data_IF_391458233901
#
_entry.id   IF_391458233901
#
_cell.length_a   1.000
_cell.length_b   1.000
_cell.length_c   1.000
_cell.angle_alpha   90.00
_cell.angle_beta   90.00
_cell.angle_gamma   90.00
#
_symmetry.space_group_name_H-M   'P 1'
#
loop_
_entity.id
_entity.type
_entity.pdbx_description
1 polymer ?
#
# COMPACT_ATOMS: atom_id res chain seq x y z
N UNK A 1 -13.81 2.92 -3.93
CA UNK A 1 -13.83 3.05 -2.74
C UNK A 1 -14.28 4.69 -2.32
N UNK A 2 -15.25 4.28 -1.33
CA UNK A 2 -16.30 5.76 -1.11
C UNK A 2 -15.56 6.20 0.30
N UNK A 3 -15.34 7.60 0.33
CA UNK A 3 -14.47 8.36 1.20
C UNK A 3 -15.21 8.08 2.58
N UNK A 4 -14.76 7.45 3.26
CA UNK A 4 -15.04 7.68 4.93
C UNK A 4 -14.80 7.90 5.95
N UNK A 5 -13.92 8.80 5.94
CA UNK A 5 -13.35 9.40 7.06
C UNK A 5 -12.81 11.02 6.27
N UNK A 6 -13.09 12.38 7.35
CA UNK A 6 -13.24 13.61 7.32
C UNK A 6 -11.74 13.62 8.49
N UNK A 7 -11.11 15.01 8.08
CA UNK A 7 -9.73 15.52 8.97
C UNK A 7 -9.82 16.95 9.11
N UNK A 8 -9.10 17.56 10.26
CA UNK A 8 -9.54 19.09 10.77
C UNK A 8 -7.88 19.65 10.61
N UNK A 9 -7.11 19.07 9.92
CA UNK A 9 -5.44 18.85 10.20
C UNK A 9 -5.09 20.72 9.85
N UNK A 10 -4.38 21.16 10.85
CA UNK A 10 -3.57 22.52 10.47
C UNK A 10 -2.36 22.33 9.91
N UNK A 11 -1.68 21.18 10.07
CA UNK A 11 -0.40 21.00 9.34
C UNK A 11 0.38 20.10 7.87
N UNK A 12 -1.29 20.57 7.17
CA UNK A 12 -1.09 20.53 5.55
C UNK A 12 -1.53 18.60 5.40
N UNK A 13 -1.51 18.14 5.72
CA UNK A 13 -2.13 16.93 5.52
C UNK A 13 -1.16 16.01 4.74
N UNK A 14 0.47 15.90 4.59
CA UNK A 14 1.16 15.51 3.95
C UNK A 14 2.03 14.63 5.13
N UNK A 15 1.42 13.92 5.93
CA UNK A 15 1.93 12.94 6.67
C UNK A 15 0.87 11.79 7.44
N UNK A 16 1.04 10.83 7.96
CA UNK A 16 0.24 9.79 8.87
C UNK A 16 -0.73 10.44 10.18
N UNK A 17 -0.48 11.75 10.52
CA UNK A 17 -1.23 12.51 11.26
C UNK A 17 -2.47 12.91 10.71
N UNK A 18 -2.95 12.43 9.73
CA UNK A 18 -3.42 13.21 9.03
C UNK A 18 -4.43 12.02 9.15
N UNK A 19 -5.86 11.90 9.30
CA UNK A 19 -6.63 10.85 9.11
C UNK A 19 -6.92 10.31 7.45
N UNK A 20 -7.26 11.34 6.84
CA UNK A 20 -7.68 10.97 5.78
C UNK A 20 -6.51 10.33 4.90
N UNK A 21 -5.09 10.86 4.79
CA UNK A 21 -3.85 10.21 4.29
C UNK A 21 -3.73 8.54 5.56
N UNK A 22 -4.03 8.51 6.18
CA UNK A 22 -3.59 7.49 7.54
C UNK A 22 -4.44 6.53 6.78
N UNK A 23 -5.54 6.57 6.56
CA UNK A 23 -6.67 5.70 5.54
C UNK A 23 -6.52 5.38 4.11
N UNK A 24 -5.77 5.98 3.87
CA UNK A 24 -5.50 5.73 2.02
C UNK A 24 -6.37 6.52 1.33
N UNK A 25 -6.96 7.66 1.86
CA UNK A 25 -7.97 8.34 1.11
C UNK A 25 -7.39 9.79 0.95
N UNK A 26 -7.71 10.50 0.10
CA UNK A 26 -8.09 12.19 -0.33
C UNK A 26 -8.60 13.09 0.50
N UNK A 27 -8.08 13.92 0.94
CA UNK A 27 -8.84 15.29 1.31
C UNK A 27 -9.97 15.71 0.47
N UNK A 28 -11.36 15.84 0.54
CA UNK A 28 -12.00 16.65 0.03
C UNK A 28 -12.96 18.04 0.62
N UNK A 29 -13.39 18.77 -0.07
CA UNK A 29 -14.63 19.78 0.27
C UNK A 29 -14.99 19.38 1.59
N UNK A 30 -15.27 18.16 2.01
CA UNK A 30 -15.63 18.33 3.60
C UNK A 30 -14.85 17.54 4.84
N UNK A 31 -13.45 17.84 4.30
CA UNK A 31 -12.67 18.23 5.63
C UNK A 31 -12.15 19.67 5.78
N UNK A 32 -12.33 19.90 7.13
CA UNK A 32 -11.76 21.33 7.74
C UNK A 32 -10.47 21.49 7.75
N UNK A 33 -9.98 20.76 6.82
CA UNK A 33 -8.28 20.99 7.34
C UNK A 33 -7.60 22.46 6.16
N UNK A 34 -6.52 23.03 6.91
CA UNK A 34 -5.66 24.25 6.26
C UNK A 34 -4.87 23.85 5.18
N UNK A 35 -4.32 24.51 4.22
CA UNK A 35 -3.21 24.64 3.29
C UNK A 35 -2.74 22.80 2.59
N UNK A 36 -3.87 22.28 2.68
CA UNK A 36 -3.72 20.70 2.41
C UNK A 36 -2.99 20.43 1.29
N UNK A 37 -1.94 19.66 1.66
CA UNK A 37 -1.62 18.46 0.97
C UNK A 37 -0.86 17.55 1.23
N UNK A 38 -2.26 17.05 1.08
CA UNK A 38 -2.30 15.46 0.76
C UNK A 38 -1.78 14.85 -0.46
N UNK A 39 -0.82 14.00 -0.34
CA UNK A 39 -0.31 13.85 -2.01
C UNK A 39 -1.64 12.44 -2.85
N UNK A 40 -2.54 12.40 -2.17
CA UNK A 40 -3.47 11.83 -2.43
C UNK A 40 -4.31 12.69 -3.48
N UNK A 41 -4.74 13.68 -2.90
CA UNK A 41 -5.79 14.62 -3.62
C UNK A 41 -5.54 14.58 -5.67
N UNK A 42 -6.50 14.32 -6.12
CA UNK A 42 -6.36 14.39 -7.38
C UNK A 42 -5.85 13.07 -7.89
N UNK A 43 -5.69 12.02 -7.26
CA UNK A 43 -5.20 10.95 -7.76
C UNK A 43 -6.65 9.73 -7.39
N UNK A 44 -7.03 8.75 -8.87
CA UNK A 44 -7.96 7.96 -8.62
C UNK A 44 -7.54 6.96 -7.94
N UNK A 45 -7.27 6.80 -6.94
CA UNK A 45 -6.90 5.88 -6.05
C UNK A 45 -7.35 4.17 -5.58
N UNK A 46 -8.57 4.42 -6.99
CA UNK A 46 -9.33 2.93 -6.94
C UNK A 46 -8.74 2.20 -8.00
N UNK A 47 -7.54 2.71 -8.68
CA UNK A 47 -6.78 2.02 -9.52
C UNK A 47 -5.30 1.75 -9.20
N UNK A 48 -5.10 1.79 -8.24
CA UNK A 48 -4.00 1.69 -7.39
C UNK A 48 -4.23 0.63 -6.36
N UNK A 49 -3.31 -0.19 -6.17
CA UNK A 49 -2.70 -1.16 -5.24
C UNK A 49 -2.19 -0.30 -3.88
N UNK A 50 -2.80 -1.07 -2.40
CA UNK A 50 -2.18 -0.18 -1.58
C UNK A 50 -0.86 0.07 -1.16
N UNK A 51 0.18 -0.64 -1.82
CA UNK A 51 1.52 -0.71 -1.86
C UNK A 51 1.41 0.78 -3.01
N UNK A 52 0.90 1.12 -3.76
CA UNK A 52 1.04 2.05 -4.89
C UNK A 52 0.67 3.45 -3.85
N UNK A 53 -0.59 3.52 -2.99
CA UNK A 53 -0.78 4.17 -2.47
C UNK A 53 -0.18 4.69 -1.43
N UNK A 54 0.24 4.05 -0.43
CA UNK A 54 1.56 4.15 0.41
C UNK A 54 2.89 4.64 0.01
N UNK A 55 2.69 4.39 -1.33
CA UNK A 55 4.23 4.94 -2.03
C UNK A 55 4.17 6.10 -3.36
N UNK A 56 2.77 6.74 -2.80
CA UNK A 56 2.22 7.83 -3.96
C UNK A 56 3.63 8.87 -4.22
N UNK A 57 4.61 8.94 -3.20
CA UNK A 57 5.53 10.19 -3.53
C UNK A 57 6.14 9.32 -4.63
N UNK A 58 6.43 8.04 -4.64
CA UNK A 58 7.66 7.63 -5.88
C UNK A 58 6.85 7.52 -7.09
N UNK A 59 5.58 7.17 -7.06
CA UNK A 59 4.21 7.28 -8.19
C UNK A 59 4.40 8.63 -8.75
N UNK A 60 4.48 9.87 -8.36
CA UNK A 60 4.44 10.86 -8.22
C UNK A 60 5.43 10.98 -9.43
N UNK A 61 6.84 10.97 -9.04
CA UNK A 61 8.44 11.41 -9.90
C UNK A 61 8.08 9.97 -10.75
N UNK A 62 7.50 9.08 -11.18
CA UNK A 62 7.36 8.00 -12.62
C UNK A 62 7.16 9.13 -13.41
N UNK A 63 8.44 8.76 -14.35
CA UNK A 63 8.08 10.01 -16.14
C UNK A 63 7.18 9.07 -16.33
N UNK A 64 6.21 8.86 -17.94
CA UNK A 64 5.67 8.66 -18.80
C UNK A 64 6.61 7.38 -19.50
N UNK A 65 7.88 7.65 -19.53
CA UNK A 65 8.50 6.53 -19.88
C UNK A 65 8.41 5.12 -19.25
N UNK A 66 8.58 5.29 -17.46
CA UNK A 66 9.12 4.50 -16.61
C UNK A 66 7.59 3.79 -16.21
N UNK A 67 6.52 4.12 -16.39
CA UNK A 67 5.17 3.62 -17.00
C UNK A 67 4.59 3.02 -17.59
N UNK A 68 5.74 3.23 -18.64
CA UNK A 68 5.34 2.42 -19.98
C UNK A 68 6.32 1.36 -20.38
N UNK A 69 7.57 1.20 -18.91
CA UNK A 69 8.35 -0.08 -18.84
C UNK A 69 7.63 -1.18 -18.48
N UNK A 70 7.65 -2.32 -19.51
CA UNK A 70 7.36 -3.59 -19.34
C UNK A 70 8.13 -4.88 -18.17
N UNK A 71 7.10 -4.89 -17.41
CA UNK A 71 8.06 -6.15 -16.38
C UNK A 71 7.67 -7.75 -16.69
N UNK A 72 8.52 -8.30 -17.16
CA UNK A 72 7.95 -9.84 -17.24
C UNK A 72 6.99 -10.35 -16.07
N UNK A 73 6.10 -10.85 -16.10
CA UNK A 73 5.22 -11.66 -15.13
C UNK A 73 5.78 -12.75 -14.00
N UNK A 74 6.06 -12.93 -12.95
CA UNK A 74 6.66 -13.66 -12.47
C UNK A 74 6.36 -15.59 -13.07
N UNK A 75 5.25 -15.51 -13.82
CA UNK A 75 4.27 -17.11 -14.30
C UNK A 75 5.42 -16.94 -15.72
N UNK A 76 5.95 -16.16 -16.45
CA UNK A 76 6.98 -15.95 -17.30
C UNK A 76 5.93 -16.01 -18.99
N UNK A 77 4.89 -15.62 -18.54
CA UNK A 77 3.76 -16.10 -19.55
C UNK A 77 3.45 -14.59 -20.38
N UNK A 78 4.03 -13.37 -20.23
CA UNK A 78 3.43 -12.21 -20.52
C UNK A 78 4.48 -11.30 -20.15
N UNK A 79 4.57 -10.38 -20.88
CA UNK A 79 5.30 -8.50 -20.09
C UNK A 79 4.40 -7.71 -20.05
N UNK A 80 4.34 -7.16 -18.83
CA UNK A 80 2.96 -6.48 -18.64
C UNK A 80 3.98 -4.57 -18.19
N UNK A 81 3.24 -3.34 -18.98
CA UNK A 81 4.06 -2.07 -18.63
C UNK A 81 3.42 -1.66 -17.49
N UNK A 82 4.42 -1.28 -16.42
CA UNK A 82 4.08 -0.86 -15.34
C UNK A 82 2.81 0.17 -14.92
N UNK A 83 2.11 0.56 -15.24
CA UNK A 83 0.92 1.28 -15.63
C UNK A 83 -0.29 0.66 -15.15
N UNK A 84 0.00 -0.90 -15.81
CA UNK A 84 -0.80 -1.87 -15.44
C UNK A 84 -0.57 -2.43 -14.54
N UNK A 85 0.42 -2.77 -13.73
CA UNK A 85 0.92 -3.61 -12.52
C UNK A 85 0.51 -2.25 -11.10
N UNK A 86 0.05 -0.97 -11.67
CA UNK A 86 -0.42 0.08 -10.51
C UNK A 86 -1.63 -0.76 -9.24
N UNK A 87 -2.53 -1.62 -10.76
CA UNK A 87 -3.55 -2.35 -10.00
C UNK A 87 -3.58 -3.20 -9.94
N UNK A 88 -4.26 -4.08 -9.48
CA UNK A 88 -4.39 -5.84 -10.03
C UNK A 88 -4.47 -6.12 -10.84
N UNK A 89 -3.80 -6.94 -11.52
CA UNK A 89 -3.88 -7.15 -13.09
C UNK A 89 -3.50 -8.75 -12.98
N UNK A 90 -5.07 -9.22 -14.13
CA UNK A 90 -4.99 -10.58 -14.27
C UNK A 90 -4.49 -11.06 -15.43
N UNK A 91 -3.12 -12.34 -15.43
CA UNK A 91 -2.33 -12.68 -16.07
C UNK A 91 -3.51 -13.77 -17.30
N UNK A 92 -3.46 -13.28 -18.34
CA UNK A 92 -4.58 -13.55 -19.42
C UNK A 92 -4.30 -15.20 -19.87
N UNK A 93 -3.13 -15.96 -19.66
CA UNK A 93 -2.45 -17.29 -20.04
C UNK A 93 -3.30 -18.29 -18.81
N UNK A 94 -2.52 -17.54 -17.47
CA UNK A 94 -2.57 -18.44 -16.53
C UNK A 94 -3.99 -17.83 -15.95
N UNK A 95 -4.57 -17.23 -15.37
CA UNK A 95 -5.63 -16.38 -14.46
C UNK A 95 -4.92 -15.95 -13.28
N UNK A 96 -3.66 -15.83 -13.25
CA UNK A 96 -2.78 -15.57 -11.52
C UNK A 96 -3.17 -14.06 -11.51
N UNK A 97 -2.70 -13.20 -10.18
CA UNK A 97 -3.05 -11.39 -9.84
C UNK A 97 -1.77 -11.02 -9.95
N UNK A 98 -1.68 -10.54 -10.37
CA UNK A 98 -0.22 -9.78 -10.51
C UNK A 98 -0.22 -8.23 -10.12
N UNK A 99 0.86 -7.41 -9.31
CA UNK A 99 0.76 -6.04 -9.13
C UNK A 99 2.34 -5.63 -8.97
N UNK A 100 2.37 -4.16 -9.07
CA UNK A 100 4.00 -3.94 -8.86
C UNK A 100 4.08 -3.76 -7.16
N UNK A 101 4.88 -4.40 -6.15
CA UNK A 101 5.61 -4.07 -5.30
C UNK A 101 6.59 -2.67 -5.40
N UNK A 102 6.07 -1.23 -4.89
CA UNK A 102 7.05 -0.46 -4.44
C UNK A 102 7.87 -0.72 -3.56
N UNK A 103 7.56 -1.84 -2.54
CA UNK A 103 8.41 -2.23 -1.24
C UNK A 103 9.42 -2.71 -1.44
N UNK A 104 9.54 -3.37 -2.53
CA UNK A 104 10.53 -4.16 -2.84
C UNK A 104 11.12 -4.25 -4.80
N UNK A 105 10.65 -3.10 -5.06
CA UNK A 105 11.06 -3.07 -6.26
C UNK A 105 10.64 -3.93 -7.80
N UNK A 106 9.71 -4.65 -7.49
CA UNK A 106 9.36 -6.00 -7.99
C UNK A 106 8.11 -6.25 -8.37
N UNK A 107 7.67 -7.04 -9.76
CA UNK A 107 6.81 -7.50 -9.29
C UNK A 107 5.98 -9.04 -9.03
N UNK A 108 5.40 -8.70 -8.06
CA UNK A 108 4.86 -9.82 -7.03
C UNK A 108 3.07 -10.30 -7.33
N UNK A 109 3.31 -11.88 -6.85
CA UNK A 109 1.70 -12.18 -7.15
C UNK A 109 1.05 -11.89 -6.03
N UNK A 110 -0.27 -12.04 -5.99
CA UNK A 110 -0.91 -11.51 -5.14
C UNK A 110 -1.41 -12.81 -4.28
N UNK A 111 -1.38 -14.30 -4.10
CA UNK A 111 -1.31 -15.34 -3.42
C UNK A 111 -0.38 -15.59 -2.84
N UNK A 112 0.99 -14.27 -3.23
CA UNK A 112 2.15 -14.81 -2.18
C UNK A 112 2.60 -13.37 -1.79
N UNK A 113 2.31 -12.30 -1.78
CA UNK A 113 2.61 -11.12 -1.06
C UNK A 113 1.43 -10.52 -1.02
N UNK A 114 1.36 -9.78 0.32
CA UNK A 114 0.32 -8.46 0.60
C UNK A 114 0.89 -7.73 1.30
N UNK A 115 0.61 -5.97 1.33
CA UNK A 115 0.98 -5.13 1.76
C UNK A 115 0.31 -4.94 3.29
N UNK A 116 0.79 -4.81 4.30
CA UNK A 116 0.46 -4.52 5.51
C UNK A 116 0.15 -2.88 5.95
N UNK A 117 -0.76 -2.34 5.26
CA UNK A 117 -1.53 -0.98 5.43
C UNK A 117 -0.87 -0.06 6.90
N UNK A 118 -1.10 -1.17 8.17
CA UNK A 118 -0.63 -0.66 8.91
C UNK A 118 1.22 -0.04 9.34
N UNK A 119 2.15 -1.31 8.85
CA UNK A 119 3.23 -0.91 8.75
C UNK A 119 3.92 -0.37 7.18
N UNK A 120 3.57 -0.06 6.31
CA UNK A 120 3.33 0.43 4.95
C UNK A 120 4.24 -0.27 4.53
N UNK A 121 4.72 -1.71 4.60
CA UNK A 121 5.46 -2.58 4.37
C UNK A 121 4.80 -3.53 3.65
N UNK A 122 5.56 -4.30 2.11
CA UNK A 122 5.09 -5.68 1.77
C UNK A 122 5.49 -6.89 2.73
N UNK A 123 4.84 -8.11 2.56
CA UNK A 123 5.07 -8.85 3.26
C UNK A 123 4.58 -10.25 2.62
N UNK A 124 5.19 -11.40 2.86
CA UNK A 124 5.17 -12.82 2.45
C UNK A 124 4.15 -13.23 3.28
N UNK A 125 3.00 -14.14 1.64
CA UNK A 125 1.71 -14.07 2.47
C UNK A 125 1.93 -15.51 3.85
N UNK A 126 3.02 -15.98 4.40
CA UNK A 126 3.04 -17.03 5.68
C UNK A 126 3.31 -15.86 6.76
N UNK A 127 3.42 -14.46 6.67
CA UNK A 127 3.20 -13.50 7.42
C UNK A 127 1.85 -12.55 7.64
N UNK A 128 1.90 -12.08 8.94
CA UNK A 128 0.68 -11.33 9.46
C UNK A 128 0.91 -10.54 10.33
N UNK A 129 -0.24 -9.17 10.54
CA UNK A 129 0.20 -8.20 11.60
C UNK A 129 -0.59 -8.40 13.09
N UNK A 130 0.11 -8.52 13.76
CA UNK A 130 -0.16 -8.68 14.89
C UNK A 130 -0.59 -7.26 16.03
N UNK A 131 -1.68 -7.12 16.31
CA UNK A 131 -2.57 -5.59 16.73
C UNK A 131 -2.14 -5.84 17.97
N UNK A 132 -1.93 -6.67 18.54
CA UNK A 132 -1.09 -6.17 20.65
C UNK A 132 0.10 -5.57 20.41
N UNK A 133 1.39 -6.25 18.87
CA UNK A 133 2.61 -5.86 19.13
C UNK A 133 2.72 -4.95 18.45
N UNK A 134 1.59 -4.56 17.64
CA UNK A 134 1.58 -4.03 16.24
C UNK A 134 3.13 -3.60 15.02
N UNK A 135 3.22 -5.03 14.63
CA UNK A 135 4.04 -5.32 13.78
C UNK A 135 3.91 -6.58 13.15
N UNK A 136 4.13 -6.95 12.37
CA UNK A 136 4.51 -8.04 11.27
C UNK A 136 5.17 -8.90 11.80
N UNK A 137 4.67 -10.24 11.76
CA UNK A 137 5.74 -11.43 12.17
C UNK A 137 5.17 -12.90 11.42
N UNK A 138 6.13 -13.83 11.35
CA UNK A 138 5.88 -15.21 10.57
C UNK A 138 4.90 -16.09 10.80
N UNK A 139 3.94 -16.81 10.59
CA UNK A 139 2.76 -17.20 10.63
C UNK A 139 2.98 -18.77 11.44
N UNK A 140 3.93 -19.04 11.75
CA UNK A 140 3.89 -20.36 12.69
C UNK A 140 3.74 -20.08 14.24
N UNK A 141 3.50 -18.97 14.60
CA UNK A 141 3.78 -18.51 15.64
C UNK A 141 2.51 -17.82 16.16
N UNK A 142 1.73 -18.64 16.69
CA UNK A 142 -0.14 -18.08 17.11
C UNK A 142 -0.14 -18.47 18.69
N UNK A 143 0.22 -17.87 19.74
CA UNK A 143 0.28 -16.20 19.58
C UNK A 143 1.92 -16.12 19.55
N UNK A 144 2.02 -14.87 18.64
CA UNK A 144 3.67 -14.66 18.24
C UNK A 144 4.88 -14.56 19.80
N UNK A 145 5.96 -14.86 19.76
CA UNK A 145 6.68 -15.11 20.70
C UNK A 145 6.54 -14.15 21.31
N UNK A 146 6.42 -13.21 21.98
CA UNK A 146 6.40 -11.59 22.74
C UNK A 146 5.17 -11.68 22.69
N UNK A 147 3.70 -11.52 22.14
CA UNK A 147 2.61 -11.15 22.22
C UNK A 147 2.37 -11.71 23.69
N UNK A 148 1.50 -10.16 24.19
CA UNK A 148 1.39 -10.06 25.56
C UNK A 148 2.22 -10.33 27.24
N UNK A 149 3.31 -10.25 26.60
CA UNK A 149 4.68 -10.22 27.39
C UNK A 149 4.54 -8.61 27.91
N UNK A 150 3.98 -8.36 28.98
CA UNK A 150 3.93 -6.64 29.56
C UNK A 150 6.09 -6.54 29.72
N UNK A 151 6.07 -5.64 29.46
CA UNK A 151 7.53 -4.91 29.36
C UNK A 151 8.13 -4.81 31.11
N UNK A 152 8.35 -5.37 31.73
CA UNK A 152 8.93 -5.56 32.91
C UNK A 152 9.48 -4.28 33.16
N UNK A 153 9.80 -3.23 32.61
CA UNK A 153 10.27 -1.85 32.71
C UNK A 153 9.06 -1.14 32.81
N UNK A 154 8.38 -0.77 33.36
CA UNK A 154 7.66 0.46 33.79
C UNK A 154 7.44 0.62 35.70
#
# INVERSE_FOLDING_TARGET
>A
MTKTVQCNCKTGCNSKRCKCLKNNEPCDEKCGCVDCKNPLNGVDINKLTICAIQNIDIYHELSKKELNEKFELPCGCEEVPLVKLLDDYTCSKCGEVYWYSFCWDEVVQDSCTWHCEICGECKDWREWHCPSCNKCTYGVTLPCDHCGRSSKYH
#
